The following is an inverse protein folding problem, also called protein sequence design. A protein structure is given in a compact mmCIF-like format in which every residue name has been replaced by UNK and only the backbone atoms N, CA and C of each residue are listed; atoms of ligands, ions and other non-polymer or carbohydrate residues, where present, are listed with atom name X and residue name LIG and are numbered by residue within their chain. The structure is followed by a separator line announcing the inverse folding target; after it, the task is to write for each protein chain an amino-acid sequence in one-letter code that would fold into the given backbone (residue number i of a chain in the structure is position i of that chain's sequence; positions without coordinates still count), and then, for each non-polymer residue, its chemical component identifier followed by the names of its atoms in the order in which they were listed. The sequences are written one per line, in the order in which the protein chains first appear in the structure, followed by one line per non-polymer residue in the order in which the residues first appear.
data_IF_841479825780
#
_entry.id   IF_841479825780
#
_cell.length_a   1.000
_cell.length_b   1.000
_cell.length_c   1.000
_cell.angle_alpha   90.00
_cell.angle_beta   90.00
_cell.angle_gamma   90.00
#
_symmetry.space_group_name_H-M   'P 1'
#
loop_
_entity.id
_entity.type
_entity.pdbx_description
1 polymer ?
#
# COMPACT_ATOMS: atom_id res chain seq x y z
N UNK A 1 31.17 9.63 0.59
CA UNK A 1 29.62 8.78 1.32
C UNK A 1 30.00 7.17 0.73
N UNK A 2 29.96 6.29 1.27
CA UNK A 2 30.30 4.57 0.96
C UNK A 2 29.03 4.76 -0.18
N UNK A 3 29.30 4.35 -1.62
CA UNK A 3 29.05 4.30 -2.82
C UNK A 3 27.94 2.98 -2.64
N UNK A 4 28.43 1.91 -2.17
CA UNK A 4 27.83 0.43 -1.90
C UNK A 4 27.10 0.04 -0.24
N UNK A 5 26.29 1.08 0.45
CA UNK A 5 25.56 0.97 1.12
C UNK A 5 24.02 0.56 0.56
N UNK A 6 23.89 -0.90 1.08
CA UNK A 6 22.42 -1.24 0.44
C UNK A 6 20.86 -0.56 1.65
N UNK A 7 21.48 -0.48 2.87
CA UNK A 7 20.59 0.47 3.55
C UNK A 7 21.35 1.90 3.84
N UNK A 8 20.58 2.28 2.73
CA UNK A 8 20.45 3.86 2.30
C UNK A 8 19.28 4.57 3.61
N UNK A 9 19.57 5.58 3.98
CA UNK A 9 17.67 6.14 4.51
C UNK A 9 16.41 6.54 3.15
N UNK A 10 17.09 6.75 2.01
CA UNK A 10 16.00 6.62 0.99
C UNK A 10 15.09 4.97 0.62
N UNK A 11 16.12 4.10 0.90
CA UNK A 11 15.60 2.43 0.58
C UNK A 11 15.04 2.35 1.78
N UNK A 12 15.76 2.48 3.09
CA UNK A 12 14.68 2.15 4.07
C UNK A 12 13.58 2.71 4.33
N UNK A 13 12.97 3.98 4.04
CA UNK A 13 11.73 4.82 3.95
C UNK A 13 10.81 4.34 2.79
N UNK A 14 11.66 3.82 1.91
CA UNK A 14 10.62 3.67 1.05
C UNK A 14 9.88 1.73 1.45
N UNK A 15 11.25 1.25 1.86
CA UNK A 15 10.81 -0.09 2.36
C UNK A 15 9.64 -0.28 3.34
N UNK A 16 10.00 0.49 4.52
CA UNK A 16 9.11 0.83 5.56
C UNK A 16 7.98 1.18 5.27
N UNK A 17 7.77 2.67 4.49
CA UNK A 17 6.47 2.78 3.72
C UNK A 17 5.52 1.67 3.14
N UNK A 18 6.05 0.73 1.98
CA UNK A 18 5.72 0.15 1.08
C UNK A 18 4.62 -1.30 2.67
N UNK A 19 6.20 -1.22 3.70
CA UNK A 19 5.32 -2.43 4.04
C UNK A 19 4.28 -2.19 4.61
N UNK A 20 3.98 -0.73 5.37
CA UNK A 20 2.62 -0.17 5.50
C UNK A 20 1.43 -0.26 4.74
N UNK A 21 1.60 0.36 3.52
CA UNK A 21 0.68 -0.04 2.75
C UNK A 21 0.40 -1.49 2.92
N UNK A 22 1.60 -2.69 2.56
CA UNK A 22 1.33 -4.30 2.24
C UNK A 22 0.39 -4.29 3.78
N UNK A 23 1.35 -3.93 4.76
CA UNK A 23 0.53 -4.24 6.37
C UNK A 23 -1.47 -3.66 6.27
N UNK A 24 -1.71 -3.15 5.69
CA UNK A 24 -2.78 -2.45 5.26
C UNK A 24 -4.04 -4.01 4.63
N UNK A 25 -3.02 -3.85 3.77
CA UNK A 25 -3.99 -4.71 2.98
C UNK A 25 -4.17 -5.97 3.48
N UNK A 26 -2.95 -6.60 3.83
CA UNK A 26 -2.98 -7.72 5.42
C UNK A 26 -4.20 -7.69 5.89
N UNK A 27 -3.90 -6.66 7.02
CA UNK A 27 -5.27 -6.63 7.84
C UNK A 27 -6.52 -6.60 7.18
N UNK A 28 -7.05 -6.36 5.91
CA UNK A 28 -8.36 -5.33 5.53
C UNK A 28 -8.69 -7.28 5.12
N UNK A 29 -7.40 -8.08 4.52
CA UNK A 29 -7.77 -9.58 3.97
C UNK A 29 -8.32 -10.57 5.37
N UNK A 30 -7.63 -10.22 6.52
CA UNK A 30 -8.32 -10.93 7.96
C UNK A 30 -9.87 -10.34 8.19
N UNK A 31 -9.87 -9.42 8.21
CA UNK A 31 -10.63 -8.75 9.23
C UNK A 31 -12.27 -7.89 8.67
N UNK A 32 -11.86 -7.51 7.00
CA UNK A 32 -12.93 -6.91 6.78
C UNK A 32 -14.12 -7.96 6.01
N UNK A 33 -13.80 -9.46 5.88
CA UNK A 33 -14.80 -10.60 5.60
C UNK A 33 -15.72 -10.50 7.16
N UNK A 34 -15.25 -10.35 7.94
CA UNK A 34 -16.24 -11.01 9.56
C UNK A 34 -16.80 -9.71 9.55
N UNK A 35 -16.25 -8.20 9.48
CA UNK A 35 -17.04 -6.89 9.36
C UNK A 35 -18.26 -6.65 8.16
N UNK A 36 -17.78 -7.73 7.28
CA UNK A 36 -18.97 -7.38 6.23
C UNK A 36 -20.18 -8.40 6.42
N UNK A 37 -20.04 -9.77 7.44
CA UNK A 37 -20.98 -10.52 7.44
C UNK A 37 -21.96 -10.05 9.23
N UNK A 38 -20.86 -9.45 9.57
CA UNK A 38 -21.48 -9.46 10.95
C UNK A 38 -21.82 -8.06 11.28
N UNK A 39 -21.24 -6.68 10.30
CA UNK A 39 -21.94 -5.48 10.57
C UNK A 39 -22.84 -4.69 9.58
N UNK A 40 -22.10 -5.46 8.11
CA UNK A 40 -23.47 -5.00 6.98
C UNK A 40 -23.95 -6.28 6.76
N UNK A 41 -24.34 -7.14 7.14
CA UNK A 41 -25.27 -8.15 6.97
C UNK A 41 -24.96 -8.62 5.66
N UNK A 42 -23.90 -8.68 5.02
CA UNK A 42 -23.66 -9.39 3.76
C UNK A 42 -23.20 -10.85 4.10
N UNK A 43 -23.44 -11.70 3.09
CA UNK A 43 -22.77 -13.24 2.72
C UNK A 43 -21.66 -13.18 2.68
N UNK A 44 -20.80 -14.76 2.70
CA UNK A 44 -19.93 -15.45 2.75
C UNK A 44 -19.40 -14.76 1.13
N UNK A 45 -19.94 -15.03 0.52
CA UNK A 45 -20.34 -14.55 -1.14
C UNK A 45 -19.78 -12.87 -1.21
N UNK A 46 -20.63 -12.00 -0.50
CA UNK A 46 -20.28 -10.82 -0.64
C UNK A 46 -18.44 -10.03 -0.46
N UNK A 47 -18.40 -10.96 1.08
CA UNK A 47 -17.02 -11.09 1.39
C UNK A 47 -15.83 -11.51 0.50
N UNK A 48 -15.98 -12.23 -0.34
CA UNK A 48 -15.31 -12.67 -1.48
C UNK A 48 -15.37 -12.07 -2.49
N UNK A 49 -16.59 -11.44 -2.99
CA UNK A 49 -16.44 -10.29 -3.94
C UNK A 49 -15.95 -8.98 -3.64
N UNK A 50 -15.55 -8.84 -2.26
CA UNK A 50 -14.82 -7.52 -1.67
C UNK A 50 -13.34 -7.40 -1.92
N UNK A 51 -13.03 -9.08 -1.78
CA UNK A 51 -11.62 -9.16 -2.36
C UNK A 51 -11.11 -9.18 -3.68
N UNK A 52 -12.12 -9.94 -4.41
CA UNK A 52 -12.12 -9.69 -5.88
C UNK A 52 -12.49 -8.10 -6.55
N UNK A 53 -13.02 -7.68 -5.92
CA UNK A 53 -13.39 -6.34 -6.25
C UNK A 53 -11.25 -5.50 -6.08
N UNK A 54 -10.32 -5.71 -5.05
CA UNK A 54 -9.88 -5.38 -4.72
C UNK A 54 -8.77 -5.87 -5.65
N UNK A 55 -8.64 -7.39 -6.10
CA UNK A 55 -7.80 -7.94 -7.34
C UNK A 55 -8.02 -7.69 -8.47
N UNK A 56 -9.19 -7.06 -8.81
CA UNK A 56 -9.39 -6.58 -10.20
C UNK A 56 -8.67 -5.22 -10.52
N UNK A 57 -8.85 -4.14 -9.43
CA UNK A 57 -8.37 -2.95 -9.17
C UNK A 57 -6.55 -3.22 -9.46
N UNK A 58 -6.22 -4.01 -8.48
CA UNK A 58 -5.08 -3.92 -8.65
C UNK A 58 -4.70 -4.65 -9.91
N UNK A 59 -4.62 -5.70 -10.43
CA UNK A 59 -4.58 -6.32 -11.56
C UNK A 59 -4.20 -4.74 -12.65
N UNK A 60 -5.46 -4.86 -13.52
CA UNK A 60 -5.90 -3.16 -14.02
C UNK A 60 -4.78 -2.40 -13.83
N UNK A 61 -4.88 -1.80 -12.72
CA UNK A 61 -3.72 -0.95 -12.47
C UNK A 61 -2.33 -0.93 -13.05
N UNK A 62 -1.61 -2.25 -12.51
CA UNK A 62 -0.62 -2.89 -12.27
C UNK A 62 -0.42 -3.05 -13.84
N UNK A 63 -0.94 -3.22 -14.78
CA UNK A 63 -0.93 -3.49 -16.40
C UNK A 63 -0.38 -2.22 -17.08
N UNK A 64 -0.49 -1.12 -16.39
CA UNK A 64 -0.75 0.31 -16.84
C UNK A 64 0.63 1.01 -15.85
N UNK A 65 0.62 0.94 -14.37
CA UNK A 65 1.60 1.53 -13.92
C UNK A 65 2.93 1.57 -14.19
N UNK A 66 3.83 0.79 -14.94
CA UNK A 66 4.94 1.05 -14.99
C UNK A 66 5.22 1.42 -16.22
N UNK A 67 4.25 1.98 -17.03
CA UNK A 67 4.43 2.96 -18.06
C UNK A 67 4.02 4.37 -17.87
N UNK A 68 3.04 4.55 -16.56
CA UNK A 68 2.53 5.86 -15.85
C UNK A 68 3.79 6.37 -15.40
N UNK A 69 4.51 5.45 -14.74
CA UNK A 69 5.46 5.68 -13.66
C UNK A 69 6.79 6.30 -14.58
N UNK A 70 6.87 5.26 -15.51
CA UNK A 70 7.97 6.16 -16.40
C UNK A 70 7.93 7.13 -16.95
N UNK A 71 6.69 7.64 -17.39
CA UNK A 71 6.04 8.66 -18.52
C UNK A 71 5.76 9.71 -17.35
N UNK A 72 5.92 9.99 -16.52
CA UNK A 72 5.40 11.55 -15.28
C UNK A 72 6.66 11.41 -13.97
N UNK A 73 6.74 12.66 -13.48
CA UNK A 73 7.53 12.98 -12.52
C UNK A 73 7.20 11.44 -11.39
N UNK A 74 8.16 10.91 -10.75
CA UNK A 74 7.68 9.45 -9.76
C UNK A 74 7.43 10.59 -8.60
N UNK A 75 8.00 11.32 -8.02
CA UNK A 75 7.74 12.00 -7.45
C UNK A 75 6.30 12.50 -7.14
N UNK A 76 5.64 13.02 -7.98
CA UNK A 76 4.36 13.26 -8.02
C UNK A 76 3.35 12.29 -7.85
N UNK A 77 3.36 11.12 -9.07
CA UNK A 77 2.92 9.96 -8.87
C UNK A 77 2.98 8.88 -7.61
N UNK A 78 3.98 9.62 -6.89
CA UNK A 78 4.14 8.58 -4.89
C UNK A 78 3.17 9.74 -4.52
N UNK A 79 3.37 11.18 -4.41
CA UNK A 79 2.96 11.57 -3.73
C UNK A 79 1.15 11.82 -4.09
N UNK A 80 0.58 11.41 -5.36
CA UNK A 80 -0.76 11.34 -5.44
C UNK A 80 -1.04 9.86 -5.20
N UNK A 81 -0.08 8.68 -5.16
CA UNK A 81 -0.75 7.38 -5.06
C UNK A 81 -0.95 7.41 -3.49
N UNK A 82 0.10 7.59 -2.45
CA UNK A 82 0.10 7.54 -1.15
C UNK A 82 -1.20 8.37 -0.68
N UNK A 83 -1.44 9.69 -0.82
CA UNK A 83 -2.25 10.24 -0.87
C UNK A 83 -3.64 10.20 -0.94
N UNK A 84 -3.96 9.22 -1.82
CA UNK A 84 -5.31 8.81 -2.30
C UNK A 84 -5.81 7.67 -1.49
N UNK A 85 -3.97 6.82 -1.32
CA UNK A 85 -4.58 5.61 -0.17
C UNK A 85 -4.80 6.15 1.04
N UNK A 86 -4.51 7.08 1.32
CA UNK A 86 -4.48 7.72 2.89
C UNK A 86 -6.06 8.06 2.75
N UNK A 87 -6.83 8.87 1.85
CA UNK A 87 -7.66 9.34 1.33
C UNK A 87 -9.08 8.02 1.81
N UNK A 88 -9.04 6.70 0.64
CA UNK A 88 -9.79 5.67 0.66
C UNK A 88 -9.55 4.74 1.74
N UNK A 89 -8.47 4.87 2.79
CA UNK A 89 -8.30 4.62 4.05
C UNK A 89 -9.35 5.02 5.16
N UNK A 90 -9.31 6.40 5.01
CA UNK A 90 -10.19 7.46 5.66
C UNK A 90 -11.64 7.61 5.56
N UNK A 91 -12.10 6.53 4.24
CA UNK A 91 -13.39 6.73 3.66
C UNK A 91 -14.30 5.50 4.06
N UNK A 92 -13.39 4.34 4.45
CA UNK A 92 -13.68 3.46 5.26
C UNK A 92 -14.31 3.50 6.57
N UNK A 93 -14.29 4.39 7.44
CA UNK A 93 -14.53 5.10 8.52
C UNK A 93 -16.42 5.10 8.23
N UNK A 94 -16.18 5.21 6.99
CA UNK A 94 -17.95 6.20 6.63
C UNK A 94 -18.90 4.88 6.14
N UNK A 95 -18.47 4.10 5.52
CA UNK A 95 -18.43 2.67 5.07
C UNK A 95 -20.01 2.36 5.79
N UNK A 96 -21.13 2.16 5.42
CA UNK A 96 -22.77 1.12 5.84
C UNK A 96 -23.26 0.34 5.04
N UNK A 97 -22.79 0.32 3.83
CA UNK A 97 -23.40 -0.09 2.64
C UNK A 97 -22.31 -1.62 1.99
N UNK A 98 -22.86 -2.40 1.77
CA UNK A 98 -21.61 -3.42 0.67
C UNK A 98 -21.06 -2.63 -0.39
N UNK A 99 -22.08 -2.09 -1.24
CA UNK A 99 -21.88 -1.26 -2.66
C UNK A 99 -20.76 -0.81 -2.22
N UNK A 100 -20.92 0.57 -1.24
CA UNK A 100 -19.36 1.36 -0.77
C UNK A 100 -18.27 0.73 -0.63
N UNK A 101 -18.14 -0.41 0.14
CA UNK A 101 -17.21 -1.61 0.49
C UNK A 101 -16.62 -2.03 -0.44
N UNK A 102 -17.05 -2.40 -1.50
CA UNK A 102 -16.99 -3.13 -3.22
C UNK A 102 -16.22 -1.90 -3.80
N UNK A 103 -16.87 -0.50 -4.02
CA UNK A 103 -16.09 0.92 -4.63
C UNK A 103 -15.16 0.66 -4.05
N UNK A 104 -15.02 0.54 -2.73
CA UNK A 104 -13.76 1.45 -2.18
C UNK A 104 -12.51 0.18 -2.14
N UNK A 105 -12.86 -1.10 -2.50
CA UNK A 105 -12.19 -2.24 -2.45
C UNK A 105 -11.31 -1.77 -3.58
N UNK A 106 -12.43 -2.09 -4.58
CA UNK A 106 -11.71 -1.58 -5.89
C UNK A 106 -10.96 -0.41 -6.52
N UNK A 107 -11.18 0.51 -5.52
CA UNK A 107 -10.37 1.90 -5.47
C UNK A 107 -9.08 1.99 -5.13
N UNK A 108 -9.04 1.11 -3.70
CA UNK A 108 -7.97 0.68 -2.99
C UNK A 108 -7.31 -0.06 -3.71
N UNK A 109 -7.83 -1.11 -4.74
CA UNK A 109 -7.19 -1.72 -5.19
C UNK A 109 -5.82 -1.26 -6.56
N UNK A 110 -6.31 -0.19 -7.06
CA UNK A 110 -6.00 0.63 -7.88
C UNK A 110 -4.94 1.64 -7.12
N UNK A 111 -4.99 2.22 -5.99
CA UNK A 111 -4.35 3.19 -5.23
C UNK A 111 -2.72 1.86 -4.91
N UNK A 112 -3.20 0.81 -4.47
CA UNK A 112 -2.39 0.00 -3.92
C UNK A 112 -1.12 -0.48 -4.56
N UNK A 113 -2.06 -0.96 -5.92
CA UNK A 113 -0.66 -1.10 -7.21
C UNK A 113 0.04 0.21 -7.56
N UNK A 114 -0.61 1.25 -7.36
CA UNK A 114 0.18 2.28 -7.58
C UNK A 114 1.56 2.36 -6.78
N UNK A 115 1.44 2.91 -5.53
CA UNK A 115 1.67 2.87 -4.74
C UNK A 115 2.82 2.13 -4.46
N UNK A 116 2.72 0.85 -4.49
CA UNK A 116 3.89 0.04 -3.65
C UNK A 116 4.58 -0.18 -5.31
N UNK A 117 4.55 -0.14 -6.62
CA UNK A 117 5.13 -0.42 -7.06
C UNK A 117 5.74 0.80 -7.67
N UNK A 118 5.49 2.13 -7.55
CA UNK A 118 6.39 3.62 -7.83
C UNK A 118 7.53 3.43 -6.44
N UNK A 119 6.99 2.93 -5.14
CA UNK A 119 7.96 2.71 -4.39
C UNK A 119 8.69 1.53 -3.98
N UNK A 120 8.77 0.80 -4.90
CA UNK A 120 9.84 -0.51 -5.45
C UNK A 120 10.55 0.13 -6.45
N UNK A 121 9.66 0.74 -7.47
CA UNK A 121 10.83 1.56 -8.53
C UNK A 121 11.98 2.42 -7.80
N UNK A 122 11.50 3.52 -7.15
CA UNK A 122 11.83 4.17 -6.60
C UNK A 122 13.15 3.56 -5.35
N UNK A 123 12.89 2.78 -4.85
CA UNK A 123 13.57 1.62 -4.03
C UNK A 123 15.07 0.96 -4.39
N UNK A 124 14.90 0.93 -6.10
CA UNK A 124 15.66 0.19 -7.12
C UNK A 124 16.90 1.21 -7.37
N UNK A 125 16.28 2.31 -7.66
CA UNK A 125 17.32 3.68 -8.67
C UNK A 125 17.92 4.07 -7.28
N UNK A 126 17.32 3.80 -5.97
CA UNK A 126 18.32 4.72 -4.97
C UNK A 126 19.74 3.79 -4.63
N UNK A 127 19.81 2.13 -5.46
CA UNK A 127 20.37 1.20 -4.86
C UNK A 127 21.89 1.13 -6.08
N UNK A 128 22.68 0.38 -5.17
CA UNK A 128 24.07 0.44 -5.72
C UNK A 128 23.78 -0.38 -7.13
N UNK A 129 24.26 -0.16 -8.40
CA UNK A 129 24.36 -1.19 -9.62
C UNK A 129 24.35 -2.44 -9.29
N UNK A 130 25.94 -2.51 -8.54
CA UNK A 130 26.13 -3.82 -8.25
C UNK A 130 25.33 -4.49 -7.43
N UNK A 131 24.49 -3.96 -6.46
CA UNK A 131 23.51 -4.69 -5.52
C UNK A 131 22.74 -4.43 -5.82
N UNK A 132 22.06 -4.21 -7.10
CA UNK A 132 20.12 -4.78 -7.20
C UNK A 132 19.27 -5.56 -6.69
N UNK A 133 20.30 -6.64 -7.12
CA UNK A 133 19.68 -7.98 -7.04
C UNK A 133 19.11 -8.55 -5.68
N UNK A 134 20.38 -7.69 -4.78
CA UNK A 134 19.92 -8.16 -3.27
C UNK A 134 19.20 -7.26 -2.40
N UNK A 135 19.42 -5.83 -3.30
CA UNK A 135 18.44 -4.96 -2.29
C UNK A 135 17.23 -5.24 -2.59
N UNK A 136 16.65 -5.68 -4.03
CA UNK A 136 15.07 -6.26 -4.37
C UNK A 136 14.94 -7.17 -3.41
N UNK A 137 15.54 -8.50 -3.15
CA UNK A 137 15.30 -9.50 -1.98
C UNK A 137 14.82 -9.13 -0.87
N UNK A 138 15.67 -7.82 -0.24
CA UNK A 138 15.80 -7.04 1.13
C UNK A 138 14.51 -6.46 0.96
N UNK A 139 14.05 -5.52 -0.19
CA UNK A 139 12.95 -5.02 -0.22
C UNK A 139 11.53 -5.84 0.11
N UNK A 140 11.44 -7.08 -0.61
CA UNK A 140 10.53 -7.97 -0.24
C UNK A 140 10.41 -8.38 0.80
N UNK A 141 11.07 -7.83 1.86
CA UNK A 141 11.50 -8.58 3.48
C UNK A 141 10.00 -7.59 3.84
N UNK A 142 9.82 -6.29 3.70
CA UNK A 142 8.96 -5.31 4.32
C UNK A 142 7.66 -6.10 3.72
N UNK A 143 7.15 -6.52 3.00
CA UNK A 143 5.94 -7.11 2.41
C UNK A 143 5.55 -8.18 3.00
N UNK A 144 6.51 -9.11 3.13
CA UNK A 144 6.56 -10.53 3.38
C UNK A 144 6.04 -10.59 5.64
N UNK A 145 6.80 -9.22 6.01
CA UNK A 145 6.30 -9.38 7.00
C UNK A 145 4.75 -8.64 7.68
N UNK A 146 5.21 -7.99 6.51
CA UNK A 146 3.57 -7.25 6.44
C UNK A 146 2.10 -8.55 6.31
N UNK A 147 2.69 -9.56 5.55
CA UNK A 147 2.06 -10.56 5.04
C UNK A 147 1.66 -11.83 6.30
N UNK A 148 2.27 -11.81 7.32
CA UNK A 148 2.65 -12.85 8.41
C UNK A 148 2.04 -11.89 9.59
N UNK A 149 2.23 -10.80 9.71
CA UNK A 149 2.20 -9.95 10.76
C UNK A 149 0.31 -9.88 10.57
N UNK A 150 0.18 -9.25 9.48
CA UNK A 150 -1.29 -8.82 9.13
C UNK A 150 -2.29 -9.02 9.87
N UNK A 151 -2.81 -10.56 9.22
CA UNK A 151 -3.72 -11.17 9.74
C UNK A 151 -3.88 -11.33 10.97
N UNK A 152 -3.12 -11.15 11.96
CA UNK A 152 -2.92 -11.09 13.33
C UNK A 152 -3.22 -10.08 13.86
N UNK A 153 -2.42 -9.16 13.81
CA UNK A 153 -2.55 -7.64 13.88
C UNK A 153 -4.12 -7.45 13.84
N UNK A 154 -4.87 -7.69 12.39
CA UNK A 154 -6.22 -7.44 12.46
C UNK A 154 -7.42 -7.67 12.99
N UNK A 155 -7.08 -9.23 13.31
CA UNK A 155 -8.56 -9.81 14.11
C UNK A 155 -8.24 -9.59 15.71
N UNK A 156 -7.10 -9.33 15.73
CA UNK A 156 -6.75 -8.57 17.44
C UNK A 156 -7.52 -7.29 17.48
N UNK A 157 -7.48 -6.26 16.68
CA UNK A 157 -7.71 -5.24 16.67
C UNK A 157 -9.04 -5.09 16.59
N UNK A 158 -9.88 -5.43 15.32
CA UNK A 158 -10.92 -6.11 15.41
C UNK A 158 -11.51 -6.40 16.56
N UNK A 159 -11.11 -7.69 16.88
CA UNK A 159 -12.24 -8.18 17.94
C UNK A 159 -11.97 -7.95 19.21
N UNK A 160 -10.91 -7.14 19.58
CA UNK A 160 -10.48 -6.09 20.81
C UNK A 160 -10.85 -4.55 20.92
N UNK A 161 -11.34 -3.99 19.65
CA UNK A 161 -11.60 -2.51 19.58
C UNK A 161 -12.69 -2.23 18.51
N UNK A 162 -12.85 -3.19 17.85
CA UNK A 162 -14.00 -3.19 16.80
C UNK A 162 -14.00 -2.72 15.47
N UNK A 163 -14.78 -2.32 14.78
CA UNK A 163 -14.62 -1.73 12.84
C UNK A 163 -13.98 -0.79 13.06
N UNK A 164 -14.64 0.47 13.61
CA UNK A 164 -13.95 1.79 13.54
C UNK A 164 -12.88 1.84 14.28
N UNK A 165 -11.88 1.39 15.28
CA UNK A 165 -10.54 1.70 16.08
C UNK A 165 -10.08 1.15 14.47
N UNK A 166 -10.35 -0.16 14.18
CA UNK A 166 -9.64 -0.91 13.17
C UNK A 166 -9.02 -0.01 11.99
N UNK A 167 -10.76 0.28 11.35
CA UNK A 167 -10.65 1.23 10.22
C UNK A 167 -9.57 3.14 10.84
N UNK A 168 -9.26 3.49 11.80
CA UNK A 168 -8.86 4.97 12.18
C UNK A 168 -6.94 4.31 12.09
N UNK A 169 -7.07 3.14 13.02
CA UNK A 169 -5.89 2.57 13.21
C UNK A 169 -5.32 2.24 11.42
N UNK A 170 -5.64 1.84 10.44
CA UNK A 170 -5.62 1.81 9.51
C UNK A 170 -5.01 2.85 8.34
N UNK A 171 -6.29 4.40 9.03
CA UNK A 171 -6.08 5.65 8.22
C UNK A 171 -4.65 6.07 8.83
N UNK A 172 -4.53 6.07 10.51
CA UNK A 172 -2.89 6.60 10.77
C UNK A 172 -1.92 5.92 10.19
N UNK A 173 -2.21 4.42 10.32
CA UNK A 173 -0.86 3.89 9.43
C UNK A 173 -0.52 4.06 8.28
N UNK A 174 -1.41 4.57 7.30
CA UNK A 174 -1.74 5.36 6.02
C UNK A 174 -1.11 6.34 5.48
N UNK A 175 -1.48 7.38 6.53
CA UNK A 175 -0.73 8.94 6.72
C UNK A 175 0.26 9.29 7.37
N UNK A 176 1.14 7.99 7.64
CA UNK A 176 1.97 7.67 8.49
C UNK A 176 3.30 7.58 7.37
N UNK A 177 2.54 6.43 6.33
CA UNK A 177 3.43 6.14 4.95
C UNK A 177 2.98 7.16 3.84
N UNK A 178 2.28 8.10 3.67
CA UNK A 178 2.36 9.10 2.76
C UNK A 178 3.66 10.25 3.53
N UNK A 179 3.65 10.43 4.41
CA UNK A 179 4.39 11.44 4.99
C UNK A 179 5.61 10.79 5.16
N UNK A 180 6.20 10.12 5.47
CA UNK A 180 7.63 9.01 5.54
C UNK A 180 7.93 8.58 4.43
N UNK A 181 7.16 8.27 3.11
CA UNK A 181 7.17 7.75 1.62
C UNK A 181 7.68 9.47 0.87
N UNK A 182 7.41 10.72 1.55
CA UNK A 182 7.60 12.09 0.72
C UNK A 182 8.15 13.20 1.52
N UNK A 183 9.05 12.28 3.02
CA UNK A 183 9.90 13.18 3.74
C UNK A 183 11.41 13.54 2.91
N UNK A 184 11.84 12.38 2.16
CA UNK A 184 13.39 12.13 1.90
C UNK A 184 13.09 12.69 0.49
N UNK A 185 13.87 14.22 -0.15
CA UNK A 185 14.18 14.61 -1.18
C UNK A 185 14.35 13.45 -2.08
N UNK A 186 14.11 13.53 -3.54
CA UNK A 186 14.09 12.72 -4.61
C UNK A 186 15.00 13.78 -5.43
N UNK A 187 16.17 13.22 -6.08
CA UNK A 187 17.34 14.19 -6.71
C UNK A 187 16.35 14.29 -7.48
N UNK A 188 16.56 15.26 -8.56
CA UNK A 188 15.59 15.73 -9.85
C UNK A 188 16.09 14.86 -10.81
N UNK A 189 16.93 14.53 -10.99
CA UNK A 189 17.55 13.47 -12.10
C UNK A 189 16.49 11.90 -12.29
N UNK A 190 16.63 11.56 -10.83
CA UNK A 190 15.62 10.01 -10.38
C UNK A 190 14.20 10.37 -10.55
N UNK A 191 13.69 11.60 -10.02
CA UNK A 191 12.60 12.21 -9.95
C UNK A 191 11.40 12.27 -11.98
N UNK A 192 12.47 13.06 -12.45
CA UNK A 192 11.89 13.09 -14.04
C UNK A 192 11.61 11.54 -14.68
N UNK A 193 10.39 11.65 -15.92
CA UNK A 193 10.45 10.67 -17.03
C UNK A 193 12.07 10.51 -17.60
N UNK A 194 12.25 9.30 -17.78
CA UNK A 194 13.15 8.89 -18.88
C UNK A 194 12.86 9.30 -20.26
N UNK A 195 13.80 10.16 -20.80
CA UNK A 195 13.74 10.37 -22.26
C UNK A 195 13.87 8.94 -23.03
#
# INVERSE_FOLDING_TARGET
MDSNRLWSPAFTNYGISSGILYMTQYVLVAALPIVITSELSGSDLDAGLAMTYFQIGTILCRIFAGRLIDGLNKRIVLLISTALFFIIMGLFNFTTSLEAVFVLRGLHGVVFALGTTVMATLAVLVLPPSRKGEGVNMFAIFSNIAMVLGPAIGLYALSSYGSMALYIFLTVMTGLAMVLSNIIPLSKELALPKQ
#
